data_IF_768147294804
#
_entry.id   IF_768147294804
#
_cell.length_a   1.000
_cell.length_b   1.000
_cell.length_c   1.000
_cell.angle_alpha   90.00
_cell.angle_beta   90.00
_cell.angle_gamma   90.00
#
_symmetry.space_group_name_H-M   'P 1'
#
loop_
_entity.id
_entity.type
_entity.pdbx_description
1 polymer ?
#
# COMPACT_ATOMS: atom_id res chain seq x y z
N UNK A 1 -0.18 -17.40 -2.80
CA UNK A 1 -0.88 -17.81 -1.14
C UNK A 1 -1.87 -16.30 -1.25
N UNK A 2 -3.27 -16.47 -1.66
CA UNK A 2 -4.25 -15.93 -1.76
C UNK A 2 -5.74 -16.66 -2.27
N UNK A 3 -6.41 -17.04 -1.75
CA UNK A 3 -8.03 -17.32 -2.43
C UNK A 3 -8.98 -16.47 -1.62
N UNK A 4 -9.52 -15.59 -2.35
CA UNK A 4 -11.16 -15.37 -2.78
C UNK A 4 -11.76 -14.85 -1.91
N UNK A 5 -11.74 -15.60 -0.30
CA UNK A 5 -12.56 -15.13 0.72
C UNK A 5 -12.03 -14.73 1.78
N UNK A 6 -10.81 -14.13 1.75
CA UNK A 6 -9.85 -13.77 3.15
C UNK A 6 -9.71 -14.87 4.34
N UNK A 7 -9.47 -16.05 3.79
CA UNK A 7 -9.27 -17.07 4.60
C UNK A 7 -7.81 -17.71 4.06
N UNK A 8 -6.96 -17.55 4.80
CA UNK A 8 -5.50 -18.16 4.66
C UNK A 8 -5.86 -19.88 4.64
N UNK A 9 -5.49 -20.55 3.71
CA UNK A 9 -5.20 -21.86 3.51
C UNK A 9 -3.97 -21.75 3.60
N UNK A 10 -3.07 -23.06 4.57
CA UNK A 10 -1.13 -22.78 5.08
C UNK A 10 -1.42 -24.67 4.58
N UNK A 11 -0.72 -25.05 3.25
CA UNK A 11 -0.38 -26.52 3.21
C UNK A 11 0.21 -26.87 4.76
N UNK A 12 -0.12 -28.15 5.07
CA UNK A 12 0.87 -28.45 5.94
C UNK A 12 2.35 -28.80 6.68
N UNK A 13 3.21 -28.63 4.83
CA UNK A 13 4.51 -28.75 4.55
C UNK A 13 5.22 -27.35 4.78
N UNK A 14 4.52 -26.28 5.31
CA UNK A 14 5.11 -24.99 5.38
C UNK A 14 5.89 -24.62 6.36
N UNK A 15 6.96 -24.70 6.70
CA UNK A 15 8.06 -24.60 8.26
C UNK A 15 7.55 -23.32 8.93
N UNK A 16 7.34 -21.95 8.06
CA UNK A 16 6.86 -20.87 8.70
C UNK A 16 5.40 -20.34 8.69
N UNK A 17 4.86 -21.34 8.35
CA UNK A 17 2.78 -20.50 8.44
C UNK A 17 2.60 -20.65 9.95
N UNK A 18 2.61 -19.30 10.30
CA UNK A 18 1.81 -18.58 11.47
C UNK A 18 2.93 -18.67 12.83
N UNK A 19 3.75 -17.79 13.09
CA UNK A 19 3.84 -17.24 14.32
C UNK A 19 2.99 -16.25 14.44
N UNK A 20 1.54 -16.41 14.66
CA UNK A 20 1.08 -15.46 15.14
C UNK A 20 1.73 -14.45 16.37
N UNK A 21 2.16 -13.35 16.38
CA UNK A 21 2.31 -12.63 17.78
C UNK A 21 1.43 -11.79 17.46
N UNK A 22 0.77 -11.76 18.77
CA UNK A 22 0.05 -10.25 19.15
C UNK A 22 0.44 -9.49 18.22
N UNK A 23 1.38 -9.10 18.89
CA UNK A 23 1.67 -7.47 18.10
C UNK A 23 1.58 -7.28 16.54
N UNK A 24 1.75 -8.62 16.03
CA UNK A 24 1.54 -8.14 14.19
C UNK A 24 0.44 -8.37 13.91
N UNK A 25 -0.87 -8.54 14.84
CA UNK A 25 -1.91 -8.46 14.13
C UNK A 25 -2.74 -7.00 15.11
N UNK A 26 -2.19 -6.42 15.35
CA UNK A 26 -2.23 -5.08 15.95
C UNK A 26 -2.02 -4.02 15.33
N UNK A 27 -0.37 -4.24 14.40
CA UNK A 27 -0.07 -3.16 13.19
C UNK A 27 -0.47 -3.50 11.93
N UNK A 28 -0.71 -4.56 11.92
CA UNK A 28 -1.85 -4.88 10.18
C UNK A 28 -2.82 -4.22 10.79
N UNK A 29 -3.72 -4.02 11.71
CA UNK A 29 -4.73 -3.79 12.14
C UNK A 29 -4.81 -1.98 12.53
N UNK A 30 -3.49 -1.31 12.61
CA UNK A 30 -3.46 -0.05 12.54
C UNK A 30 -3.44 0.49 11.55
N UNK A 31 -2.76 -0.31 10.57
CA UNK A 31 -2.49 0.46 8.63
C UNK A 31 -3.88 0.26 8.93
N UNK A 32 -4.69 -1.26 8.34
CA UNK A 32 -5.72 -1.23 8.17
C UNK A 32 -7.13 -0.45 8.17
N UNK A 33 -6.79 0.36 9.67
CA UNK A 33 -7.55 1.56 10.48
C UNK A 33 -7.64 2.62 9.42
N UNK A 34 -6.28 3.26 9.32
CA UNK A 34 -5.48 4.40 8.82
C UNK A 34 -5.72 4.29 7.39
N UNK A 35 -5.41 3.65 6.98
CA UNK A 35 -6.03 3.23 5.58
C UNK A 35 -7.87 2.98 5.08
N UNK A 36 -8.43 2.76 6.08
CA UNK A 36 -9.70 3.06 5.92
C UNK A 36 -10.06 4.53 5.97
N UNK A 37 -9.23 5.57 6.62
CA UNK A 37 -9.51 6.50 7.19
C UNK A 37 -9.05 7.88 6.07
N UNK A 38 -8.05 7.09 5.29
CA UNK A 38 -7.17 8.00 4.45
C UNK A 38 -8.15 7.80 2.76
N UNK A 39 -9.00 6.59 2.68
CA UNK A 39 -9.78 6.39 1.39
C UNK A 39 -11.07 7.14 2.12
N UNK A 40 -11.79 6.64 2.96
CA UNK A 40 -12.88 7.42 3.34
C UNK A 40 -13.13 8.61 3.59
N UNK A 41 -11.93 9.42 4.30
CA UNK A 41 -11.99 10.41 4.87
C UNK A 41 -12.70 10.60 6.22
N UNK A 42 -13.35 9.38 7.10
CA UNK A 42 -13.85 9.42 7.84
C UNK A 42 -13.22 9.30 8.87
N UNK A 43 -13.35 9.59 10.32
CA UNK A 43 -12.62 9.04 11.41
C UNK A 43 -13.29 7.94 11.70
N UNK A 44 -11.83 6.86 12.75
CA UNK A 44 -12.73 5.53 12.80
C UNK A 44 -13.49 5.74 14.09
N UNK A 45 -14.77 4.85 13.48
CA UNK A 45 -15.51 4.44 14.23
C UNK A 45 -15.60 3.42 14.95
N UNK A 46 -16.74 3.67 16.49
CA UNK A 46 -15.74 2.18 17.86
C UNK A 46 -16.23 1.16 17.28
N UNK A 47 -16.95 0.74 16.05
CA UNK A 47 -17.13 -0.75 15.59
C UNK A 47 -16.43 -0.84 14.47
N UNK A 48 -15.23 -0.32 14.05
CA UNK A 48 -14.09 -0.50 13.22
C UNK A 48 -13.00 -1.31 13.56
N UNK A 49 -12.87 -1.32 15.21
CA UNK A 49 -11.95 -1.88 15.87
C UNK A 49 -11.68 -2.98 15.83
N UNK A 50 -13.44 -3.80 15.41
CA UNK A 50 -13.54 -5.24 15.53
C UNK A 50 -13.16 -5.95 14.24
N UNK A 51 -13.34 -4.96 13.17
CA UNK A 51 -13.32 -5.98 11.64
C UNK A 51 -11.70 -5.74 11.37
N UNK A 52 -10.72 -5.29 12.17
CA UNK A 52 -9.31 -5.12 11.85
C UNK A 52 -8.64 -6.87 11.99
N UNK A 53 -9.29 -7.25 12.58
CA UNK A 53 -8.75 -8.62 12.85
C UNK A 53 -9.07 -9.42 11.51
N UNK A 54 -10.18 -9.17 10.75
CA UNK A 54 -10.49 -9.96 9.89
C UNK A 54 -11.07 -8.79 8.72
N UNK A 55 -10.45 -8.42 8.07
CA UNK A 55 -10.18 -7.09 6.89
C UNK A 55 -11.82 -7.27 6.16
N UNK A 56 -13.16 -7.50 6.14
CA UNK A 56 -14.25 -6.97 5.64
C UNK A 56 -14.48 -6.25 4.42
N UNK A 57 -14.88 -6.54 3.16
CA UNK A 57 -14.99 -5.64 2.27
C UNK A 57 -15.73 -4.39 3.04
N UNK A 58 -15.19 -3.01 2.62
CA UNK A 58 -15.39 -1.62 3.07
C UNK A 58 -16.67 -1.70 2.55
N UNK A 59 -17.75 -1.09 3.60
CA UNK A 59 -19.24 -0.76 3.06
C UNK A 59 -19.31 0.81 2.87
N UNK A 60 -17.92 1.45 3.18
CA UNK A 60 -18.38 2.88 2.92
C UNK A 60 -17.92 3.45 1.88
N UNK A 61 -18.18 4.67 1.65
CA UNK A 61 -18.34 5.17 0.10
C UNK A 61 -16.12 5.99 0.19
N UNK A 62 -15.67 5.10 -0.48
CA UNK A 62 -13.93 5.70 -0.31
C UNK A 62 -13.74 6.61 -1.73
N UNK A 63 -12.42 6.72 -1.82
CA UNK A 63 -11.89 7.83 -2.90
C UNK A 63 -11.75 7.15 -4.42
N UNK A 64 -11.73 5.55 -3.78
CA UNK A 64 -11.65 4.49 -4.92
C UNK A 64 -12.80 4.51 -5.89
N UNK A 65 -13.81 4.18 -4.98
CA UNK A 65 -15.83 4.52 -5.09
C UNK A 65 -15.94 5.84 -6.16
N UNK A 66 -15.18 6.90 -5.42
CA UNK A 66 -15.84 8.01 -6.15
C UNK A 66 -14.69 7.62 -7.91
N UNK A 67 -13.52 7.52 -8.24
CA UNK A 67 -12.99 7.61 -8.97
C UNK A 67 -13.68 6.52 -10.02
N UNK A 68 -14.15 5.28 -9.53
CA UNK A 68 -14.67 4.18 -10.18
C UNK A 68 -15.96 4.71 -11.19
N UNK A 69 -17.08 5.66 -10.27
CA UNK A 69 -17.69 6.24 -10.31
C UNK A 69 -17.78 6.72 -11.39
N UNK A 70 -16.70 7.81 -11.04
CA UNK A 70 -16.51 8.90 -12.35
C UNK A 70 -15.63 8.53 -14.04
N UNK A 71 -15.83 6.85 -14.00
CA UNK A 71 -15.24 6.01 -14.88
C UNK A 71 -13.88 6.02 -15.25
N UNK A 72 -13.33 6.18 -13.53
CA UNK A 72 -11.68 6.17 -13.97
C UNK A 72 -11.18 4.88 -13.86
N UNK A 73 -10.04 4.33 -14.46
CA UNK A 73 -9.52 3.35 -14.33
C UNK A 73 -8.14 3.07 -13.06
N UNK A 74 -8.51 2.60 -11.75
CA UNK A 74 -8.02 2.49 -10.71
C UNK A 74 -6.83 1.19 -10.82
N UNK A 75 -5.22 1.22 -11.08
CA UNK A 75 -4.60 0.14 -10.66
C UNK A 75 -3.75 0.06 -9.41
N UNK A 76 -4.06 -1.01 -8.89
CA UNK A 76 -3.44 -1.01 -7.12
C UNK A 76 -2.24 -2.06 -7.67
N UNK A 77 -0.54 -1.96 -7.00
CA UNK A 77 0.13 -3.07 -6.55
C UNK A 77 0.05 -2.85 -5.04
N UNK A 78 0.41 -3.48 -4.25
CA UNK A 78 0.98 -3.72 -3.16
C UNK A 78 0.06 -5.13 -2.34
N UNK A 79 0.03 -4.71 -1.01
CA UNK A 79 -0.06 -5.82 0.28
C UNK A 79 -1.41 -6.22 -0.13
N UNK A 80 -1.71 -7.63 0.17
CA UNK A 80 -3.07 -8.16 0.27
C UNK A 80 -4.43 -7.59 1.02
N UNK A 81 -3.86 -6.53 2.16
CA UNK A 81 -4.87 -5.70 2.46
C UNK A 81 -6.02 -5.00 1.87
N UNK A 82 -5.41 -4.31 0.99
CA UNK A 82 -6.60 -3.30 0.12
C UNK A 82 -6.89 -4.72 -0.74
N UNK A 83 -6.93 -5.31 -1.77
CA UNK A 83 -7.48 -6.38 -1.88
C UNK A 83 -8.78 -6.94 -1.02
N UNK A 84 -8.58 -6.87 -0.06
CA UNK A 84 -9.52 -7.04 1.09
C UNK A 84 -10.47 -6.21 0.95
N UNK A 85 -10.07 -5.04 1.40
CA UNK A 85 -10.70 -3.76 1.91
C UNK A 85 -11.63 -3.44 0.58
N UNK A 86 -11.02 -3.37 -0.51
CA UNK A 86 -12.06 -2.82 -1.40
C UNK A 86 -12.09 -3.39 -2.65
N UNK A 87 -12.61 -5.11 -2.36
CA UNK A 87 -13.09 -5.85 -3.49
C UNK A 87 -13.57 -5.58 -4.85
N UNK A 88 -12.79 -5.81 -6.08
CA UNK A 88 -13.62 -5.78 -7.10
C UNK A 88 -13.65 -4.00 -7.36
N UNK A 89 -13.01 -3.03 -6.39
CA UNK A 89 -12.95 -2.13 -7.02
C UNK A 89 -11.78 -1.41 -7.95
N UNK A 90 -10.81 -2.25 -8.04
CA UNK A 90 -9.33 -2.12 -9.12
C UNK A 90 -9.85 -2.51 -10.42
N UNK A 91 -9.45 -1.70 -11.69
CA UNK A 91 -9.28 -2.01 -13.04
C UNK A 91 -7.90 -3.25 -13.02
N UNK A 92 -7.20 -3.33 -12.55
CA UNK A 92 -6.01 -4.00 -12.40
C UNK A 92 -5.78 -3.80 -11.15
N UNK A 93 -5.20 -5.71 -10.30
CA UNK A 93 -5.09 -5.91 -8.58
C UNK A 93 -4.07 -6.51 -8.83
N UNK A 94 -2.94 -6.19 -8.17
CA UNK A 94 -1.79 -7.22 -7.73
C UNK A 94 -1.16 -7.25 -6.21
N UNK A 95 -1.97 -7.95 -5.56
CA UNK A 95 -2.40 -7.84 -3.89
C UNK A 95 -1.04 -9.14 -3.69
N UNK A 96 -0.25 -8.61 -2.59
CA UNK A 96 1.08 -9.74 -2.31
C UNK A 96 0.57 -10.34 -0.95
N UNK A 97 0.92 -11.19 -0.51
CA UNK A 97 0.69 -11.55 0.45
C UNK A 97 1.72 -11.24 1.94
N UNK A 98 1.11 -10.69 3.25
CA UNK A 98 1.57 -9.46 4.08
C UNK A 98 1.91 -10.14 5.60
N UNK A 99 1.19 -11.65 6.18
CA UNK A 99 1.61 -11.95 6.99
C UNK A 99 2.77 -11.63 8.07
N UNK A 100 3.94 -12.23 6.72
CA UNK A 100 4.97 -12.75 7.26
C UNK A 100 5.64 -11.58 6.90
N UNK A 101 5.93 -10.92 8.65
CA UNK A 101 6.81 -10.25 8.78
C UNK A 101 8.44 -10.33 8.43
N UNK A 102 8.88 -11.37 8.30
CA UNK A 102 10.11 -11.77 7.84
C UNK A 102 10.68 -11.35 6.44
N UNK A 103 8.97 -11.66 5.70
CA UNK A 103 9.47 -10.84 4.28
C UNK A 103 9.57 -9.40 4.30
N UNK A 104 10.77 -8.93 4.13
CA UNK A 104 10.93 -7.49 4.29
C UNK A 104 11.03 -6.88 2.44
N UNK A 105 10.70 -8.16 1.64
CA UNK A 105 11.24 -7.65 0.12
C UNK A 105 9.96 -8.20 -1.45
N UNK A 106 9.07 -9.25 -0.60
CA UNK A 106 7.99 -9.43 -1.68
C UNK A 106 7.52 -8.22 -1.74
N UNK A 107 6.39 -7.66 -1.04
CA UNK A 107 5.73 -6.84 -1.64
C UNK A 107 6.48 -5.61 -2.19
N UNK A 108 7.78 -4.72 -1.62
CA UNK A 108 8.22 -4.04 -2.40
C UNK A 108 8.65 -4.37 -3.61
N UNK A 109 9.39 -5.33 -3.92
CA UNK A 109 9.72 -5.98 -5.14
C UNK A 109 8.29 -6.04 -6.19
N UNK A 110 8.01 -6.73 -5.85
CA UNK A 110 6.24 -6.24 -6.47
C UNK A 110 5.69 -4.85 -6.90
N UNK A 111 5.81 -4.32 -6.30
CA UNK A 111 5.96 -2.81 -5.65
C UNK A 111 6.29 -2.43 -7.50
N UNK A 112 7.72 -2.36 -7.12
CA UNK A 112 8.79 -2.19 -8.54
C UNK A 112 8.69 -2.22 -9.62
N UNK A 113 8.06 -4.05 -9.74
CA UNK A 113 8.14 -4.78 -11.29
C UNK A 113 6.10 -3.88 -11.27
N UNK A 114 5.60 -3.77 -10.92
CA UNK A 114 4.27 -2.83 -10.94
C UNK A 114 4.20 -1.29 -11.55
N UNK A 115 5.28 -0.96 -11.17
CA UNK A 115 4.94 0.57 -11.54
C UNK A 115 6.20 0.79 -12.45
N UNK A 116 7.28 -0.38 -12.96
CA UNK A 116 8.09 -0.31 -13.86
C UNK A 116 7.25 -0.81 -15.18
N UNK A 117 5.97 -1.80 -14.68
CA UNK A 117 5.22 -2.05 -16.11
C UNK A 117 4.34 -1.01 -16.23
N UNK A 118 3.54 0.38 -15.29
CA UNK A 118 2.01 0.64 -16.02
C UNK A 118 3.00 2.26 -15.99
N UNK A 119 3.95 2.64 -15.64
CA UNK A 119 4.77 4.16 -15.44
C UNK A 119 5.02 4.26 -17.03
N UNK A 120 5.77 3.47 -17.89
CA UNK A 120 5.63 3.55 -19.40
C UNK A 120 4.62 3.88 -20.34
N UNK A 121 3.30 3.31 -19.35
CA UNK A 121 1.75 2.94 -20.55
C UNK A 121 0.57 3.62 -19.67
N UNK A 122 1.10 5.08 -19.68
CA UNK A 122 0.16 6.26 -18.83
C UNK A 122 -1.35 5.90 -19.42
N UNK A 123 -1.45 5.66 -20.46
CA UNK A 123 -2.52 5.40 -21.26
C UNK A 123 -3.33 3.85 -20.53
N UNK A 124 -2.89 3.04 -19.65
CA UNK A 124 -3.54 2.13 -18.96
C UNK A 124 -4.39 1.96 -17.49
N UNK A 125 -4.12 3.49 -16.65
CA UNK A 125 -4.43 3.95 -15.67
C UNK A 125 -5.15 5.30 -15.72
N UNK A 126 -5.89 6.19 -14.86
CA UNK A 126 -6.44 7.14 -14.62
C UNK A 126 -5.91 7.20 -12.94
N UNK A 127 -5.83 6.30 -11.84
CA UNK A 127 -5.10 6.28 -11.10
C UNK A 127 -4.57 5.13 -10.79
N UNK A 128 -3.48 5.42 -10.25
CA UNK A 128 -2.47 4.45 -10.02
C UNK A 128 -1.93 4.64 -8.19
N UNK A 129 -2.24 3.36 -7.58
CA UNK A 129 -2.24 3.04 -6.31
C UNK A 129 -0.88 1.96 -5.85
N UNK A 130 0.11 2.76 -5.20
CA UNK A 130 1.12 1.55 -4.54
C UNK A 130 1.27 1.41 -3.57
N UNK A 131 1.75 0.01 -2.57
CA UNK A 131 1.59 0.40 -1.31
C UNK A 131 2.93 -0.74 -0.66
N UNK A 132 4.09 -0.32 -0.28
CA UNK A 132 4.93 -0.97 0.34
C UNK A 132 5.02 -1.02 1.52
N UNK A 133 5.30 -2.13 1.97
CA UNK A 133 5.12 -3.06 3.45
C UNK A 133 6.57 -3.40 3.92
N UNK A 134 7.87 -3.16 3.19
CA UNK A 134 8.86 -3.69 3.71
C UNK A 134 9.44 -2.82 4.73
N UNK A 135 9.29 -1.81 5.13
CA UNK A 135 9.80 -0.63 6.13
C UNK A 135 9.20 -0.79 7.22
N UNK A 136 7.83 -0.69 7.42
CA UNK A 136 6.93 -1.98 8.81
C UNK A 136 7.70 -2.77 8.94
N UNK A 137 7.41 -3.98 8.11
CA UNK A 137 8.21 -5.31 8.79
C UNK A 137 9.56 -4.89 9.80
N UNK A 138 10.32 -4.27 8.71
CA UNK A 138 11.70 -4.28 9.35
C UNK A 138 11.77 -3.21 10.52
N UNK A 139 10.71 -2.37 11.04
CA UNK A 139 10.61 -1.79 12.66
C UNK A 139 10.14 -2.70 13.31
N UNK A 140 9.60 -3.60 13.04
CA UNK A 140 8.48 -4.93 13.72
C UNK A 140 9.71 -5.76 13.49
N UNK A 141 10.43 -6.33 12.90
CA UNK A 141 11.93 -7.69 12.90
C UNK A 141 12.72 -7.18 13.57
N UNK A 142 13.41 -5.79 13.59
CA UNK A 142 14.53 -5.41 14.12
C UNK A 142 14.82 -4.35 14.85
N UNK A 143 13.48 -3.42 14.72
CA UNK A 143 13.56 -2.32 15.69
C UNK A 143 13.54 -1.18 14.96
N UNK A 144 13.13 0.31 14.78
CA UNK A 144 13.35 1.63 14.10
C UNK A 144 14.93 2.25 13.88
N UNK A 145 15.74 1.97 15.20
CA UNK A 145 17.10 1.95 15.23
C UNK A 145 17.81 0.84 14.62
N UNK A 146 17.59 0.06 13.65
CA UNK A 146 18.64 -1.09 13.09
C UNK A 146 19.08 -0.74 11.80
N UNK A 147 20.30 -1.50 11.80
CA UNK A 147 20.86 -1.58 10.13
C UNK A 147 19.63 -1.69 8.95
N UNK A 148 18.70 -3.08 9.68
CA UNK A 148 18.00 -3.44 8.64
C UNK A 148 16.48 -2.08 8.04
N UNK A 149 16.41 -1.25 9.61
CA UNK A 149 15.49 -0.21 9.14
C UNK A 149 16.21 0.55 8.21
N UNK A 150 17.28 1.13 8.70
CA UNK A 150 18.17 1.99 7.50
C UNK A 150 18.27 1.63 5.82
N UNK A 151 18.52 0.43 5.71
CA UNK A 151 18.79 0.13 4.44
C UNK A 151 17.03 -0.36 3.74
N UNK A 152 16.11 -0.88 4.41
CA UNK A 152 14.74 -0.59 4.15
C UNK A 152 14.34 0.88 3.85
N UNK A 153 14.96 2.17 4.42
CA UNK A 153 14.14 3.25 4.36
C UNK A 153 15.08 3.97 2.93
N UNK A 154 16.25 3.42 2.43
CA UNK A 154 16.82 3.92 1.12
C UNK A 154 17.07 3.03 0.39
N UNK A 155 16.14 1.97 0.40
CA UNK A 155 15.69 1.11 -0.64
C UNK A 155 14.06 1.85 -1.22
N UNK A 156 13.46 2.21 -0.15
CA UNK A 156 11.94 2.67 -0.17
C UNK A 156 12.50 4.25 -0.81
N UNK A 157 13.56 5.15 -0.72
CA UNK A 157 13.84 6.68 -1.16
C UNK A 157 14.22 6.22 -2.70
N UNK A 158 15.24 5.17 -2.72
CA UNK A 158 15.65 4.61 -3.91
C UNK A 158 14.71 4.32 -4.66
N UNK A 159 13.55 3.90 -4.76
CA UNK A 159 12.08 3.47 -5.24
C UNK A 159 11.54 4.80 -5.87
N UNK A 160 11.54 5.60 -4.58
CA UNK A 160 10.48 7.24 -4.60
C UNK A 160 11.11 7.71 -5.74
N UNK A 161 12.56 7.77 -5.66
CA UNK A 161 13.48 8.56 -6.69
C UNK A 161 13.31 7.77 -8.17
N UNK A 162 13.25 7.05 -8.35
CA UNK A 162 13.51 6.20 -9.98
C UNK A 162 11.41 6.66 -10.37
N UNK A 163 11.12 6.30 -10.03
CA UNK A 163 9.55 6.71 -10.20
C UNK A 163 9.49 8.03 -10.59
N UNK A 164 9.52 8.76 -9.75
CA UNK A 164 9.30 10.31 -10.21
C UNK A 164 10.33 10.92 -10.97
N UNK A 165 11.57 10.99 -11.09
CA UNK A 165 12.65 10.87 -12.30
C UNK A 165 11.91 10.31 -13.57
N UNK A 166 11.38 9.48 -13.65
CA UNK A 166 10.54 8.77 -14.79
C UNK A 166 9.19 9.59 -14.88
N UNK A 167 8.48 9.77 -14.11
CA UNK A 167 7.41 10.82 -14.57
C UNK A 167 8.09 12.52 -15.15
N UNK A 168 8.82 12.80 -13.84
CA UNK A 168 8.98 13.88 -14.83
C UNK A 168 9.60 14.28 -15.77
N UNK A 169 10.18 12.99 -16.56
CA UNK A 169 11.06 13.09 -17.61
C UNK A 169 9.94 13.13 -18.59
N UNK A 170 9.14 12.99 -18.61
CA UNK A 170 7.73 12.85 -19.51
C UNK A 170 6.47 13.41 -18.83
N UNK A 171 6.83 14.73 -18.12
CA UNK A 171 5.70 15.71 -17.75
C UNK A 171 5.90 17.33 -18.50
N UNK A 172 6.39 17.34 -19.86
CA UNK A 172 6.46 18.67 -20.57
C UNK A 172 4.95 18.56 -20.74
N UNK A 173 4.87 19.93 -21.79
CA UNK A 173 3.44 19.97 -22.36
C UNK A 173 2.92 18.97 -23.52
N UNK A 174 2.45 18.77 -23.62
CA UNK A 174 1.82 17.45 -24.41
C UNK A 174 2.68 16.46 -24.04
N UNK A 175 3.30 15.99 -22.99
CA UNK A 175 3.31 14.37 -22.54
C UNK A 175 2.62 14.13 -21.80
N UNK A 176 2.51 12.98 -21.42
CA UNK A 176 2.01 12.13 -20.54
C UNK A 176 1.67 12.44 -19.51
N UNK A 177 2.76 12.67 -18.79
CA UNK A 177 2.37 13.26 -17.33
C UNK A 177 2.28 14.56 -17.42
N UNK A 178 2.00 15.69 -17.87
CA UNK A 178 1.93 17.27 -17.77
C UNK A 178 0.92 17.19 -16.89
N UNK A 179 -0.36 17.03 -16.87
CA UNK A 179 -1.28 17.13 -15.69
C UNK A 179 -1.44 15.65 -14.56
N UNK A 180 -0.09 15.55 -13.83
CA UNK A 180 -0.17 14.50 -12.64
C UNK A 180 0.14 15.07 -11.78
N UNK A 181 -0.65 14.56 -10.47
CA UNK A 181 -0.31 14.57 -9.32
C UNK A 181 0.66 13.62 -8.66
N UNK A 182 1.42 13.77 -7.95
CA UNK A 182 1.62 12.85 -6.82
C UNK A 182 1.72 12.57 -5.72
N UNK A 183 1.28 12.23 -4.97
CA UNK A 183 1.29 12.14 -3.52
C UNK A 183 2.02 10.95 -2.85
N UNK A 184 2.72 11.40 -1.65
CA UNK A 184 3.40 10.09 -1.11
C UNK A 184 3.59 10.04 0.39
N UNK A 185 3.40 8.94 0.89
CA UNK A 185 2.67 9.69 2.69
C UNK A 185 2.84 8.28 2.82
N UNK A 186 3.27 7.99 4.83
CA UNK A 186 2.52 7.26 5.67
C UNK A 186 1.20 6.95 6.43
N UNK A 187 0.87 6.30 6.79
CA UNK A 187 -0.33 5.85 7.63
C UNK A 187 0.01 6.06 9.11
N UNK A 188 1.46 5.54 9.58
CA UNK A 188 1.80 5.02 10.63
C UNK A 188 3.43 5.27 10.69
N UNK A 189 3.50 5.17 12.12
CA UNK A 189 5.02 5.16 12.14
C UNK A 189 5.41 4.48 13.40
N UNK A 190 6.64 3.98 13.61
CA UNK A 190 6.70 3.22 14.40
C UNK A 190 7.26 3.99 15.38
N UNK A 191 6.89 3.82 16.97
CA UNK A 191 8.36 4.16 18.48
C UNK A 191 8.51 2.92 18.77
N UNK A 192 10.09 3.37 18.38
CA UNK A 192 11.14 2.55 19.41
C UNK A 192 10.59 3.38 21.10
N UNK A 193 10.87 2.54 21.95
CA UNK A 193 10.59 3.08 23.34
C UNK A 193 11.33 4.17 23.85
N UNK A 194 11.44 5.49 22.84
CA UNK A 194 12.08 6.69 23.14
C UNK A 194 11.70 7.61 21.96
N UNK A 195 10.17 8.23 21.69
CA UNK A 195 9.84 9.39 21.38
C UNK A 195 10.55 10.18 20.67
N UNK A 196 11.30 9.88 19.14
CA UNK A 196 11.63 11.00 18.40
C UNK A 196 11.97 10.73 17.10
N UNK A 197 10.85 11.29 16.02
CA UNK A 197 10.28 10.79 14.77
C UNK A 197 9.49 9.70 14.55
N UNK A 198 8.28 9.64 14.34
CA UNK A 198 7.76 8.31 13.64
C UNK A 198 8.17 8.23 12.04
N UNK A 199 9.38 6.95 12.02
CA UNK A 199 9.01 6.94 10.51
C UNK A 199 8.10 6.05 9.88
N UNK A 200 7.77 6.62 8.67
CA UNK A 200 6.24 5.89 8.12
C UNK A 200 6.99 4.67 7.76
N UNK A 201 5.76 3.83 8.35
CA UNK A 201 5.77 2.30 8.19
C UNK A 201 5.59 2.02 6.75
N UNK A 202 4.51 2.23 6.25
CA UNK A 202 3.93 1.98 4.75
C UNK A 202 4.37 3.28 4.56
N UNK A 203 4.30 3.28 3.08
CA UNK A 203 4.63 4.40 1.90
C UNK A 203 3.63 4.19 1.10
N UNK A 204 2.43 4.87 1.32
CA UNK A 204 0.87 4.98 0.19
C UNK A 204 1.45 6.01 -1.14
N UNK A 205 1.35 5.56 -2.38
CA UNK A 205 1.84 6.22 -3.50
C UNK A 205 0.85 6.82 -4.13
N UNK A 206 0.39 7.44 -4.30
CA UNK A 206 -1.19 7.83 -5.18
C UNK A 206 -0.90 8.80 -6.14
N UNK A 207 -0.74 8.50 -7.62
CA UNK A 207 -0.64 9.27 -8.92
C UNK A 207 -2.39 9.39 -9.39
N UNK A 208 -2.45 10.44 -9.87
CA UNK A 208 -3.72 10.89 -10.13
C UNK A 208 -3.08 11.73 -11.74
N UNK A 209 -3.88 11.26 -12.74
CA UNK A 209 -3.67 11.60 -14.19
C UNK A 209 -4.99 12.85 -14.52
N UNK A 210 -4.91 13.85 -13.92
CA UNK A 210 -6.27 14.90 -14.00
C UNK A 210 -6.15 15.38 -15.65
N UNK A 211 -7.30 14.12 -16.34
CA UNK A 211 -7.90 14.46 -17.65
C UNK A 211 -8.49 15.58 -17.69
N UNK A 212 -9.05 16.60 -19.09
CA UNK A 212 -10.02 17.61 -19.09
C UNK A 212 -11.66 16.88 -18.71
N UNK A 213 -12.34 17.10 -17.84
CA UNK A 213 -13.37 16.93 -17.61
C UNK A 213 -14.17 17.73 -19.19
N UNK A 214 -14.88 17.36 -20.20
CA UNK A 214 -15.52 17.50 -20.98
C UNK A 214 -16.75 18.21 -21.08
#
# INVERSE_FOLDING_TARGET
>A
MVVVDGTYDCPPDTPHCHQGQMPFLTSLAEAAQRLRCLITGAPPSFFDIGNTFSPGALDDDTLVDVAVAAGKRVNFVGDATWGALLPSRFSEERSLPCFDVHDLHSVDSGVAAGLAEWLPRPEGWDVLIAHTLGVDHAGHAAGVNSALMLAKLRQTDALVREWLEAMAARAGAGEPYERTLALIFGDHGTDGLESRWAVPEVVVKFVSRMGCVR
#
